data_IF_098215667064
#
_entry.id   IF_098215667064
#
_cell.length_a   1.000
_cell.length_b   1.000
_cell.length_c   1.000
_cell.angle_alpha   90.00
_cell.angle_beta   90.00
_cell.angle_gamma   90.00
#
_symmetry.space_group_name_H-M   'P 1'
#
loop_
_entity.id
_entity.type
_entity.pdbx_description
1 polymer ?
#
# COMPACT_ATOMS: atom_id res chain seq x y z
N UNK A 1 9.20 6.22 -17.90
CA UNK A 1 8.82 4.57 -16.85
C UNK A 1 9.04 5.73 -15.44
N UNK A 2 8.18 5.31 -14.56
CA UNK A 2 7.85 6.32 -13.20
C UNK A 2 9.37 5.25 -12.35
N UNK A 3 9.37 6.04 -11.44
CA UNK A 3 10.63 5.80 -10.18
C UNK A 3 9.77 5.31 -8.79
N UNK A 4 10.31 4.25 -8.20
CA UNK A 4 9.70 4.09 -6.98
C UNK A 4 9.92 5.16 -5.86
N UNK A 5 11.10 5.50 -6.29
CA UNK A 5 12.35 6.74 -4.81
C UNK A 5 12.56 7.87 -6.06
N UNK A 6 12.69 9.05 -4.93
CA UNK A 6 13.19 10.01 -6.46
C UNK A 6 14.84 10.08 -6.39
N UNK A 7 15.36 10.18 -7.72
CA UNK A 7 16.57 10.44 -7.96
C UNK A 7 17.79 11.03 -6.57
N UNK A 8 18.61 9.80 -5.88
CA UNK A 8 19.50 11.03 -5.01
C UNK A 8 18.54 9.79 -3.50
N UNK A 9 17.93 9.45 -3.47
CA UNK A 9 17.60 8.84 -2.39
C UNK A 9 17.99 6.85 -2.25
N UNK A 10 17.91 6.68 -3.23
CA UNK A 10 18.17 4.89 -3.31
C UNK A 10 19.39 5.36 -4.18
N UNK A 11 20.19 6.30 -4.45
CA UNK A 11 21.09 6.35 -6.17
C UNK A 11 20.89 7.35 -7.18
N UNK A 12 21.71 7.72 -7.51
CA UNK A 12 21.86 9.00 -8.65
C UNK A 12 21.53 10.07 -8.11
N UNK A 13 21.31 10.89 -9.04
CA UNK A 13 21.38 12.25 -8.75
C UNK A 13 20.18 12.91 -9.31
N UNK A 14 19.33 13.87 -8.84
CA UNK A 14 18.41 14.36 -9.42
C UNK A 14 18.99 15.68 -10.32
N UNK A 15 18.51 15.58 -11.93
CA UNK A 15 18.48 16.29 -12.80
C UNK A 15 17.46 16.48 -13.17
N UNK A 16 16.87 17.79 -13.07
CA UNK A 16 15.46 18.74 -13.95
C UNK A 16 15.23 18.22 -15.48
N UNK A 17 16.73 18.04 -15.97
CA UNK A 17 16.76 17.87 -17.37
C UNK A 17 16.22 16.23 -17.80
N UNK A 18 16.34 15.37 -16.54
CA UNK A 18 15.75 13.72 -16.74
C UNK A 18 14.44 13.99 -16.25
N UNK A 19 14.14 14.39 -15.05
CA UNK A 19 13.34 13.94 -13.97
C UNK A 19 12.44 14.82 -14.10
N UNK A 20 11.02 14.89 -13.70
CA UNK A 20 9.96 15.55 -13.49
C UNK A 20 9.45 14.95 -12.46
N UNK A 21 8.49 15.36 -11.88
CA UNK A 21 7.71 15.45 -10.60
C UNK A 21 6.59 15.20 -10.84
N UNK A 22 5.66 14.38 -11.17
CA UNK A 22 4.00 13.96 -11.67
C UNK A 22 3.89 13.72 -10.08
N UNK A 23 2.16 14.37 -9.87
CA UNK A 23 1.89 13.95 -8.83
C UNK A 23 0.33 13.26 -9.47
N UNK A 24 0.32 12.72 -9.56
CA UNK A 24 -0.54 11.56 -10.32
C UNK A 24 -2.60 11.55 -9.68
N UNK A 25 -3.13 11.68 -10.44
CA UNK A 25 -4.22 11.99 -9.96
C UNK A 25 -5.81 10.62 -9.93
N UNK A 26 -6.47 10.61 -8.95
CA UNK A 26 -7.45 9.63 -9.35
C UNK A 26 -7.81 8.92 -10.38
N UNK A 27 -8.26 9.35 -11.63
CA UNK A 27 -8.20 8.86 -12.73
C UNK A 27 -7.28 8.07 -13.28
N UNK A 28 -5.89 8.85 -13.28
CA UNK A 28 -5.15 8.36 -13.72
C UNK A 28 -4.69 6.93 -13.13
N UNK A 29 -4.40 6.90 -11.56
CA UNK A 29 -4.19 5.92 -10.39
C UNK A 29 -5.02 4.67 -11.06
N UNK A 30 -6.43 4.94 -11.32
CA UNK A 30 -7.51 4.01 -11.54
C UNK A 30 -7.26 3.46 -13.04
N UNK A 31 -6.77 3.87 -13.80
CA UNK A 31 -6.59 3.52 -15.04
C UNK A 31 -5.45 2.37 -15.25
N UNK A 32 -4.12 3.23 -14.70
CA UNK A 32 -3.77 2.34 -13.90
C UNK A 32 -3.78 0.69 -13.78
N UNK A 33 -4.35 0.89 -12.57
CA UNK A 33 -4.63 -0.22 -11.33
C UNK A 33 -5.51 -1.05 -12.76
N UNK A 34 -6.40 -0.64 -13.56
CA UNK A 34 -7.43 -1.64 -14.02
C UNK A 34 -6.81 -2.41 -15.39
N UNK A 35 -5.50 -1.62 -15.88
CA UNK A 35 -4.35 -1.85 -16.82
C UNK A 35 -4.03 -3.24 -16.24
N UNK A 36 -3.38 -2.69 -14.83
CA UNK A 36 -2.80 -4.31 -13.90
C UNK A 36 -3.15 -5.47 -13.74
N UNK A 37 -4.68 -5.23 -13.39
CA UNK A 37 -5.71 -6.10 -13.32
C UNK A 37 -5.62 -7.04 -14.72
N UNK A 38 -6.29 -6.10 -15.32
CA UNK A 38 -6.26 -7.08 -16.91
C UNK A 38 -5.08 -7.44 -17.16
N UNK A 39 -3.96 -7.55 -17.24
CA UNK A 39 -2.91 -7.79 -17.21
C UNK A 39 -2.76 -9.10 -16.84
N UNK A 40 -2.70 -9.23 -15.14
CA UNK A 40 -2.87 -9.80 -14.22
C UNK A 40 -3.93 -11.19 -14.73
N UNK A 41 -5.19 -11.09 -15.15
CA UNK A 41 -6.17 -11.92 -15.26
C UNK A 41 -5.67 -12.41 -16.42
N UNK A 42 -5.24 -12.11 -17.75
CA UNK A 42 -4.65 -12.45 -18.73
C UNK A 42 -3.79 -13.46 -18.61
N UNK A 43 -2.55 -13.46 -17.39
CA UNK A 43 -2.10 -14.82 -16.93
C UNK A 43 -2.65 -15.69 -16.27
N UNK A 44 -3.71 -15.28 -15.67
CA UNK A 44 -4.08 -15.70 -14.35
C UNK A 44 -5.74 -15.03 -14.00
N UNK A 45 -6.00 -16.23 -15.06
CA UNK A 45 -7.60 -15.53 -15.11
C UNK A 45 -8.81 -16.01 -13.83
N UNK A 46 -7.92 -16.60 -12.91
CA UNK A 46 -8.83 -17.28 -11.70
C UNK A 46 -7.92 -16.52 -10.11
N UNK A 47 -6.93 -15.12 -10.60
CA UNK A 47 -6.33 -14.55 -9.45
C UNK A 47 -7.58 -13.58 -8.31
N UNK A 48 -6.95 -13.31 -7.53
CA UNK A 48 -8.27 -12.75 -6.56
C UNK A 48 -7.31 -11.47 -5.43
N UNK A 49 -7.71 -10.86 -6.01
CA UNK A 49 -6.48 -9.64 -5.30
C UNK A 49 -7.21 -8.91 -4.26
N UNK A 50 -6.90 -8.48 -3.24
CA UNK A 50 -7.19 -7.62 -2.24
C UNK A 50 -6.30 -6.47 -1.87
N UNK A 51 -7.27 -5.35 -2.53
CA UNK A 51 -6.95 -4.53 -2.51
C UNK A 51 -6.64 -3.26 -0.94
N UNK A 52 -5.63 -2.40 -1.03
CA UNK A 52 -5.67 -1.76 1.07
C UNK A 52 -4.91 -0.28 0.27
N UNK A 53 -5.26 0.32 1.26
CA UNK A 53 -4.32 1.94 1.32
C UNK A 53 -3.25 1.71 2.91
N UNK A 54 -2.53 1.79 2.61
CA UNK A 54 -1.16 1.97 4.07
C UNK A 54 -1.52 3.02 4.58
N UNK A 55 -1.60 2.71 6.18
CA UNK A 55 -1.82 3.78 6.83
C UNK A 55 -0.94 4.41 7.58
N UNK A 56 0.29 4.04 6.94
CA UNK A 56 1.71 4.82 6.98
C UNK A 56 1.36 6.43 6.31
N UNK A 57 1.65 7.06 7.36
CA UNK A 57 2.12 8.88 6.70
C UNK A 57 2.99 8.73 5.84
N UNK A 58 3.25 9.42 5.31
CA UNK A 58 4.48 10.01 4.30
C UNK A 58 5.49 10.89 5.08
N UNK A 59 6.69 10.55 4.90
CA UNK A 59 7.86 11.60 5.82
C UNK A 59 8.22 12.53 4.59
N UNK A 60 7.97 12.72 3.58
CA UNK A 60 8.60 14.02 2.78
C UNK A 60 7.77 14.01 1.66
N UNK A 61 7.31 15.06 1.00
CA UNK A 61 6.96 15.29 0.18
C UNK A 61 7.89 16.44 -1.04
N UNK A 62 7.78 15.91 -2.69
CA UNK A 62 8.56 16.97 -3.44
C UNK A 62 7.73 18.41 -3.98
N UNK A 63 6.57 18.43 -3.24
CA UNK A 63 5.31 19.67 -3.67
C UNK A 63 5.60 20.60 -2.88
N UNK A 64 5.46 21.66 -3.55
CA UNK A 64 5.83 22.89 -2.59
C UNK A 64 4.41 23.09 -1.68
N UNK A 65 4.25 22.03 -0.97
CA UNK A 65 3.53 22.08 0.16
C UNK A 65 3.30 21.62 1.24
N UNK A 66 2.35 21.71 2.55
CA UNK A 66 2.97 20.71 3.77
C UNK A 66 2.78 19.60 3.12
N UNK A 67 3.86 18.73 4.17
CA UNK A 67 3.46 17.34 3.92
C UNK A 67 2.50 16.48 4.25
N UNK A 68 1.49 16.96 5.57
CA UNK A 68 0.39 16.73 5.56
C UNK A 68 -0.73 16.88 4.09
N UNK A 69 -0.86 18.14 3.67
CA UNK A 69 -2.00 18.35 2.82
C UNK A 69 -0.87 17.19 1.75
N UNK A 70 0.12 16.68 1.09
CA UNK A 70 0.39 15.67 0.14
C UNK A 70 -0.29 14.37 0.80
N UNK A 71 0.19 14.44 1.85
CA UNK A 71 -0.28 12.82 2.60
C UNK A 71 -2.25 12.68 2.46
N UNK A 72 -2.73 13.73 2.56
CA UNK A 72 -4.07 13.93 2.80
C UNK A 72 -4.67 13.39 1.01
N UNK A 73 -3.91 14.52 -0.03
CA UNK A 73 -3.98 14.43 -1.11
C UNK A 73 -3.89 12.81 -1.99
N UNK A 74 -2.80 12.62 -1.49
CA UNK A 74 -2.17 11.36 -1.95
C UNK A 74 -3.03 9.78 -1.33
N UNK A 75 -3.26 9.94 -0.02
CA UNK A 75 -4.25 8.71 0.06
C UNK A 75 -5.55 8.63 -0.19
N UNK A 76 -5.82 9.73 -0.61
CA UNK A 76 -7.10 10.21 -0.80
C UNK A 76 -7.59 9.51 -2.15
N UNK A 77 -6.75 9.83 -3.18
CA UNK A 77 -6.21 9.54 -4.54
C UNK A 77 -6.29 8.14 -4.76
N UNK A 78 -5.26 7.37 -3.93
CA UNK A 78 -5.49 5.75 -3.75
C UNK A 78 -6.36 5.30 -3.63
N UNK A 79 -7.07 5.79 -2.23
CA UNK A 79 -8.38 5.65 -1.87
C UNK A 79 -9.37 5.52 -2.73
N UNK A 80 -9.85 6.21 -3.64
CA UNK A 80 -10.71 6.95 -4.33
C UNK A 80 -10.43 5.57 -6.01
N UNK A 81 -9.49 5.78 -6.15
CA UNK A 81 -8.81 4.78 -7.29
C UNK A 81 -9.14 3.32 -6.49
N UNK A 82 -8.22 2.39 -5.63
CA UNK A 82 -9.23 1.32 -5.09
C UNK A 82 -10.71 0.86 -4.96
N UNK A 83 -11.21 2.14 -4.86
CA UNK A 83 -12.84 1.85 -4.26
C UNK A 83 -13.61 1.55 -5.57
N UNK A 84 -13.23 2.81 -7.07
CA UNK A 84 -13.81 2.40 -7.88
C UNK A 84 -13.49 1.32 -8.98
N UNK A 85 -11.86 0.50 -8.94
CA UNK A 85 -11.63 -0.56 -9.01
C UNK A 85 -12.39 -1.44 -8.96
N UNK A 86 -13.10 -1.71 -7.24
CA UNK A 86 -13.58 -2.77 -6.49
C UNK A 86 -15.40 -2.71 -6.99
N UNK A 87 -15.90 -1.24 -7.38
CA UNK A 87 -17.49 -0.82 -7.96
C UNK A 87 -17.44 -1.30 -9.15
N UNK A 88 -16.65 -1.60 -9.98
CA UNK A 88 -16.50 -2.03 -11.35
C UNK A 88 -17.34 -3.69 -11.57
N UNK A 89 -17.54 -4.57 -10.60
CA UNK A 89 -18.41 -5.69 -10.47
C UNK A 89 -18.28 -6.67 -10.41
N UNK A 90 -16.60 -6.87 -10.57
CA UNK A 90 -15.89 -7.96 -10.65
C UNK A 90 -15.37 -8.34 -9.08
N UNK A 91 -16.07 -9.44 -9.32
CA UNK A 91 -15.64 -10.01 -7.18
C UNK A 91 -13.92 -10.57 -7.28
N UNK A 92 -13.44 -10.68 -8.07
CA UNK A 92 -12.09 -11.16 -7.69
C UNK A 92 -11.30 -9.88 -7.02
N UNK A 93 -11.92 -8.77 -7.25
CA UNK A 93 -11.11 -7.88 -6.44
C UNK A 93 -11.99 -6.98 -5.63
N UNK A 94 -11.31 -7.03 -4.41
CA UNK A 94 -12.19 -6.46 -3.53
C UNK A 94 -11.06 -5.18 -2.41
N UNK A 95 -11.51 -4.43 -1.51
CA UNK A 95 -11.18 -3.65 -0.95
C UNK A 95 -10.90 -3.78 0.68
N UNK A 96 -9.95 -3.84 1.16
CA UNK A 96 -9.76 -4.07 2.51
C UNK A 96 -9.66 -2.82 3.18
N UNK A 97 -10.12 -2.24 4.22
CA UNK A 97 -10.01 -1.19 4.88
C UNK A 97 -8.94 -0.82 6.35
N UNK A 98 -7.46 -1.32 5.57
CA UNK A 98 -6.54 -1.58 7.05
C UNK A 98 -6.17 0.64 7.30
N UNK A 99 -6.42 1.05 5.94
CA UNK A 99 -6.48 2.36 6.00
C UNK A 99 -7.01 3.28 7.37
N UNK A 100 -8.49 2.79 6.71
CA UNK A 100 -9.62 3.10 7.20
C UNK A 100 -9.68 3.48 8.91
N UNK A 101 -10.05 1.46 9.29
CA UNK A 101 -9.41 0.97 10.87
C UNK A 101 -8.73 2.20 11.24
N UNK A 102 -7.38 2.31 10.67
CA UNK A 102 -6.16 3.10 11.30
C UNK A 102 -6.30 3.92 11.21
N UNK A 103 -6.75 5.15 10.32
CA UNK A 103 -6.94 6.60 10.45
C UNK A 103 -7.93 7.18 11.11
N UNK A 104 -9.46 5.83 10.99
CA UNK A 104 -10.29 6.45 11.97
C UNK A 104 -10.16 7.53 13.11
N UNK A 105 -11.69 8.51 13.14
CA UNK A 105 -11.69 9.20 13.90
C UNK A 105 -12.04 8.95 15.69
N UNK A 106 -12.61 7.26 15.32
CA UNK A 106 -13.11 6.46 16.74
C UNK A 106 -12.22 6.28 17.25
N UNK A 107 -11.09 5.82 16.49
CA UNK A 107 -9.37 5.31 17.63
C UNK A 107 -9.05 6.58 18.16
N UNK A 108 -8.78 7.58 17.94
CA UNK A 108 -8.33 9.10 18.74
C UNK A 108 -7.13 9.09 18.28
N UNK A 109 -6.46 8.56 17.19
CA UNK A 109 -4.69 8.55 17.04
C UNK A 109 -4.30 6.89 18.21
N UNK A 110 -4.92 6.27 18.52
CA UNK A 110 -4.54 5.21 19.28
C UNK A 110 -3.64 4.22 19.02
N UNK A 111 -3.79 4.31 17.93
CA UNK A 111 -3.17 2.79 16.76
C UNK A 111 -1.53 3.46 16.52
N UNK A 112 -0.98 4.91 16.67
CA UNK A 112 -0.25 5.37 16.41
C UNK A 112 1.00 4.87 17.66
N UNK A 113 2.18 4.48 17.58
CA UNK A 113 3.30 5.14 18.32
C UNK A 113 3.27 6.38 18.91
N UNK A 114 4.25 7.20 19.58
CA UNK A 114 4.43 8.22 19.95
C UNK A 114 4.92 9.70 18.73
N UNK A 115 5.90 8.05 17.47
CA UNK A 115 6.13 9.35 16.26
C UNK A 115 4.94 9.73 15.57
N UNK A 116 3.63 9.21 15.81
CA UNK A 116 2.78 9.42 15.30
C UNK A 116 2.44 9.00 13.42
N UNK A 117 3.70 8.12 12.96
CA UNK A 117 3.72 7.28 12.08
C UNK A 117 3.42 5.33 12.00
N UNK A 118 4.53 5.06 12.83
CA UNK A 118 4.45 3.84 13.02
C UNK A 118 3.44 3.33 13.78
N UNK A 119 2.83 1.99 13.50
CA UNK A 119 1.46 1.63 13.78
C UNK A 119 2.07 0.53 15.02
N UNK A 120 1.57 0.68 15.99
CA UNK A 120 1.30 0.00 17.13
C UNK A 120 0.90 -1.20 16.90
N UNK A 121 1.73 -1.73 17.98
CA UNK A 121 0.95 -3.59 17.83
C UNK A 121 -0.51 -3.74 18.00
N UNK A 122 -1.37 -2.88 18.90
CA UNK A 122 -2.91 -3.18 19.14
C UNK A 122 -3.50 -2.53 18.00
N UNK A 123 -3.09 -1.84 16.93
CA UNK A 123 -3.54 -1.23 15.79
C UNK A 123 -3.18 -2.34 14.89
N UNK A 124 -1.87 -3.05 14.87
CA UNK A 124 -1.60 -4.33 14.11
C UNK A 124 -2.55 -5.26 14.05
N UNK A 125 -2.90 -5.88 15.82
CA UNK A 125 -3.31 -6.89 15.77
C UNK A 125 -5.11 -6.26 15.34
N UNK A 126 -5.56 -5.37 15.51
CA UNK A 126 -6.88 -4.73 15.41
C UNK A 126 -7.16 -5.25 13.65
N UNK A 127 -5.93 -4.65 13.29
CA UNK A 127 -6.47 -4.55 11.59
C UNK A 127 -6.11 -6.63 10.75
N UNK A 128 -5.34 -7.03 11.67
CA UNK A 128 -5.21 -8.24 11.03
C UNK A 128 -6.54 -9.42 12.06
N UNK A 129 -6.66 -8.96 13.17
CA UNK A 129 -8.06 -10.20 13.55
C UNK A 129 -9.42 -9.33 12.61
N UNK A 130 -9.62 -8.58 11.99
CA UNK A 130 -10.70 -8.17 10.97
C UNK A 130 -10.52 -8.72 9.82
N UNK A 131 -8.91 -8.50 9.37
CA UNK A 131 -8.64 -9.23 7.88
C UNK A 131 -8.62 -10.68 7.90
N UNK A 132 -8.13 -11.40 9.22
CA UNK A 132 -8.61 -12.54 9.07
C UNK A 132 -9.79 -13.76 9.35
N UNK A 133 -10.87 -12.64 10.39
CA UNK A 133 -11.96 -12.86 10.23
C UNK A 133 -13.28 -12.80 9.21
N UNK A 134 -12.81 -11.82 8.03
CA UNK A 134 -13.19 -11.77 6.70
C UNK A 134 -12.88 -12.65 5.47
N UNK A 135 -11.42 -12.68 5.64
CA UNK A 135 -10.45 -13.44 4.70
C UNK A 135 -10.76 -15.22 4.54
N UNK A 136 -10.40 -15.86 6.00
CA UNK A 136 -10.23 -16.46 6.31
C UNK A 136 -10.92 -17.49 8.01
N UNK A 137 -12.37 -17.19 7.66
CA UNK A 137 -12.86 -17.06 8.29
C UNK A 137 -14.15 -18.87 8.30
N UNK A 138 -13.77 -19.38 7.32
CA UNK A 138 -14.25 -21.12 6.95
C UNK A 138 -12.91 -21.67 7.29
N UNK A 139 -11.55 -21.26 7.69
CA UNK A 139 -10.74 -22.47 8.34
C UNK A 139 -10.53 -23.44 9.23
N UNK A 140 -11.85 -24.38 9.24
CA UNK A 140 -12.29 -25.74 9.53
C UNK A 140 -11.93 -26.67 9.07
N UNK A 141 -11.36 -26.81 7.89
CA UNK A 141 -10.39 -27.49 7.33
C UNK A 141 -9.17 -27.19 6.98
N UNK A 142 -7.56 -27.49 7.03
CA UNK A 142 -6.96 -27.58 6.74
C UNK A 142 -6.90 -27.59 5.26
N UNK A 143 -5.91 -26.73 4.64
CA UNK A 143 -5.76 -26.64 3.28
C UNK A 143 -4.85 -27.61 3.09
N UNK A 144 -4.74 -28.83 2.41
CA UNK A 144 -3.76 -29.49 1.68
C UNK A 144 -2.48 -28.96 1.83
N UNK A 145 -1.28 -29.16 2.88
CA UNK A 145 -0.33 -28.46 2.32
C UNK A 145 0.46 -29.24 1.44
N UNK A 146 0.17 -27.84 0.32
CA UNK A 146 0.97 -27.56 -0.85
C UNK A 146 2.61 -27.85 -0.35
N UNK A 147 3.57 -28.95 -0.65
CA UNK A 147 4.95 -28.68 -0.31
C UNK A 147 5.14 -26.81 0.37
N UNK A 148 5.78 -26.54 1.25
CA UNK A 148 5.69 -25.07 1.80
C UNK A 148 6.40 -24.68 0.74
N UNK A 149 6.00 -23.79 -0.19
CA UNK A 149 6.62 -22.97 -0.10
C UNK A 149 7.30 -21.86 0.48
N UNK A 150 8.95 -22.30 0.99
CA UNK A 150 9.24 -21.62 1.95
C UNK A 150 8.92 -19.94 2.08
N UNK A 151 8.12 -19.56 1.85
CA UNK A 151 7.35 -18.44 1.74
C UNK A 151 8.07 -17.15 2.86
N UNK A 152 8.38 -17.92 3.81
CA UNK A 152 9.71 -17.15 4.80
C UNK A 152 10.81 -16.93 4.21
N UNK A 153 11.19 -17.77 3.70
CA UNK A 153 13.04 -18.08 3.29
C UNK A 153 12.51 -16.78 1.82
N UNK A 154 11.77 -17.21 0.95
CA UNK A 154 11.17 -16.40 -0.36
C UNK A 154 10.75 -15.10 -0.09
N UNK A 155 9.99 -14.68 1.19
CA UNK A 155 9.76 -13.47 1.85
C UNK A 155 11.08 -12.78 2.65
N UNK A 156 12.12 -13.37 3.11
CA UNK A 156 13.77 -12.88 3.73
C UNK A 156 14.47 -12.82 2.26
N UNK A 157 14.54 -13.34 1.63
CA UNK A 157 15.29 -13.11 -0.12
C UNK A 157 14.71 -12.12 -0.84
N UNK A 158 13.53 -11.37 -0.89
CA UNK A 158 12.74 -10.75 -0.44
C UNK A 158 12.27 -9.09 -0.29
N UNK A 159 12.59 -9.17 0.79
CA UNK A 159 12.54 -8.74 2.13
C UNK A 159 13.60 -7.24 1.83
N UNK A 160 14.48 -7.32 1.16
CA UNK A 160 14.86 -6.25 0.73
C UNK A 160 13.89 -5.01 -0.17
N UNK A 161 12.20 -5.48 0.08
CA UNK A 161 10.99 -4.47 -0.03
C UNK A 161 11.36 -3.31 0.92
N UNK A 162 12.53 -2.65 1.02
CA UNK A 162 13.09 -1.59 2.20
C UNK A 162 11.66 -0.51 1.79
N UNK A 163 10.82 -0.30 3.01
CA UNK A 163 9.97 0.83 2.73
C UNK A 163 10.34 2.16 1.53
N UNK A 164 9.66 2.41 1.11
CA UNK A 164 10.30 3.55 -0.10
C UNK A 164 10.58 4.94 1.03
N UNK A 165 9.71 5.18 2.16
CA UNK A 165 9.44 5.94 3.48
C UNK A 165 11.10 5.85 4.43
N UNK A 166 11.12 4.53 4.52
CA UNK A 166 12.73 4.17 5.53
C UNK A 166 13.87 4.61 4.52
N UNK A 167 13.67 4.29 3.34
CA UNK A 167 14.79 4.85 2.38
C UNK A 167 14.84 6.40 2.24
N UNK A 168 13.82 6.80 2.59
CA UNK A 168 13.57 8.45 1.87
C UNK A 168 14.35 8.83 3.82
N UNK A 169 13.76 8.55 4.71
CA UNK A 169 14.20 8.44 6.07
C UNK A 169 15.77 8.29 6.38
N UNK A 170 16.11 6.99 5.94
CA UNK A 170 17.78 7.46 6.14
C UNK A 170 18.84 8.06 5.32
N UNK A 171 18.04 8.61 4.01
CA UNK A 171 18.92 9.69 2.91
C UNK A 171 19.41 11.05 3.85
N UNK A 172 18.20 11.29 4.55
CA UNK A 172 17.81 12.04 5.30
C UNK A 172 18.66 12.34 6.94
N UNK A 173 18.76 11.55 6.98
CA UNK A 173 19.66 11.13 8.17
C UNK A 173 21.25 11.06 8.24
#
# INVERSE_FOLDING_TARGET
>A
AALPLAPGVAGGTYDPALYECVNAGAAEVLADLQGFLERLWSVNASARIILTVSPVPMIATFMDRHVMESNSYSKSVLRVAAGEACASGDPRAVYFPAYDIVTSNVNAGRYYNDDLRTINDAGVRHVMRSFLATFAADRTTPAPVQAAHDFAAEYEGTAGVICDEEQIERSVA
#
